data_IF_614301813265
#
_entry.id   IF_614301813265
#
_cell.length_a   1.000
_cell.length_b   1.000
_cell.length_c   1.000
_cell.angle_alpha   90.00
_cell.angle_beta   90.00
_cell.angle_gamma   90.00
#
_symmetry.space_group_name_H-M   'P 1'
#
loop_
_entity.id
_entity.type
_entity.pdbx_description
1 polymer ?
#
# COMPACT_ATOMS: atom_id res chain seq x y z
N UNK A 1 -0.33 -31.25 -14.20
CA UNK A 1 -1.75 -30.59 -14.98
C UNK A 1 -2.14 -29.19 -14.18
N UNK A 2 -1.97 -28.16 -14.74
CA UNK A 2 -2.90 -26.82 -14.52
C UNK A 2 -3.54 -26.17 -15.00
N UNK A 3 -4.04 -26.98 -15.80
CA UNK A 3 -5.06 -26.47 -17.15
C UNK A 3 -6.41 -25.56 -16.61
N UNK A 4 -6.95 -25.92 -15.14
CA UNK A 4 -7.84 -24.96 -15.44
C UNK A 4 -7.29 -23.75 -14.38
N UNK A 5 -6.40 -23.39 -13.68
CA UNK A 5 -5.72 -22.28 -13.87
C UNK A 5 -5.25 -21.51 -14.83
N UNK A 6 -4.83 -22.01 -15.85
CA UNK A 6 -4.81 -21.39 -16.93
C UNK A 6 -5.83 -20.97 -17.92
N UNK A 7 -7.15 -21.02 -17.78
CA UNK A 7 -8.25 -20.50 -18.14
C UNK A 7 -9.24 -19.49 -16.83
N UNK A 8 -8.97 -20.33 -15.73
CA UNK A 8 -9.84 -18.79 -14.54
C UNK A 8 -8.53 -18.77 -13.08
N UNK A 9 -8.25 -17.85 -12.75
CA UNK A 9 -7.76 -17.50 -11.56
C UNK A 9 -8.38 -18.04 -10.24
N UNK A 10 -7.99 -18.12 -9.18
CA UNK A 10 -8.45 -19.13 -8.01
C UNK A 10 -7.32 -19.87 -7.11
N UNK A 11 -7.36 -19.68 -6.03
CA UNK A 11 -6.70 -19.76 -5.31
C UNK A 11 -6.36 -21.36 -4.97
N UNK A 12 -8.07 -22.15 -4.65
CA UNK A 12 -8.05 -23.83 -4.49
C UNK A 12 -9.06 -24.33 -5.45
N UNK A 13 -8.86 -25.26 -5.37
CA UNK A 13 -9.89 -26.43 -5.88
C UNK A 13 -10.35 -27.35 -5.71
N UNK A 14 -11.52 -27.75 -4.93
CA UNK A 14 -12.40 -28.85 -5.07
C UNK A 14 -13.05 -29.44 -5.72
N UNK A 15 -13.04 -30.93 -5.71
CA UNK A 15 -13.58 -31.64 -6.95
C UNK A 15 -14.88 -32.20 -6.05
N UNK A 16 -16.05 -31.88 -6.31
CA UNK A 16 -17.06 -32.89 -5.32
C UNK A 16 -17.80 -33.96 -6.50
N UNK A 17 -16.53 -34.89 -6.63
CA UNK A 17 -17.08 -36.10 -7.45
C UNK A 17 -16.01 -37.31 -6.90
N UNK A 18 -16.59 -38.65 -6.83
CA UNK A 18 -16.07 -39.55 -7.02
C UNK A 18 -16.64 -40.74 -5.89
N UNK A 19 -16.78 -41.78 -6.18
CA UNK A 19 -17.05 -42.89 -4.73
C UNK A 19 -15.80 -43.44 -4.91
N UNK A 20 -15.38 -43.06 -3.42
CA UNK A 20 -13.96 -43.74 -3.06
C UNK A 20 -14.26 -45.41 -2.62
N UNK A 21 -13.72 -46.32 -2.79
CA UNK A 21 -13.12 -48.17 -3.09
C UNK A 21 -13.25 -48.41 -1.05
N UNK A 22 -12.75 -47.47 -0.69
CA UNK A 22 -12.38 -47.38 1.13
C UNK A 22 -13.39 -46.35 1.97
N UNK A 23 -12.83 -46.50 3.18
CA UNK A 23 -13.76 -45.72 4.45
C UNK A 23 -12.88 -44.13 4.15
N UNK A 24 -12.58 -43.62 2.85
CA UNK A 24 -12.35 -42.61 2.93
C UNK A 24 -13.28 -41.79 2.29
N UNK A 25 -13.39 -40.46 2.56
CA UNK A 25 -14.77 -39.11 1.91
C UNK A 25 -14.26 -38.60 1.02
N UNK A 26 -12.72 -38.09 1.41
CA UNK A 26 -12.44 -36.78 0.65
C UNK A 26 -10.64 -36.87 1.17
N UNK A 27 -10.03 -36.36 0.26
CA UNK A 27 -8.52 -36.50 0.28
C UNK A 27 -8.37 -35.49 0.07
N UNK A 28 -6.80 -34.27 0.60
CA UNK A 28 -6.09 -33.17 -0.01
C UNK A 28 -4.85 -33.40 0.20
N UNK A 29 -3.76 -32.36 -0.41
CA UNK A 29 -2.96 -32.11 0.35
C UNK A 29 -2.68 -31.51 1.26
N UNK A 30 -1.95 -32.15 2.39
CA UNK A 30 -1.68 -30.95 3.25
C UNK A 30 -0.59 -29.52 3.19
N UNK A 31 -0.98 -28.38 3.48
CA UNK A 31 -0.38 -26.98 3.09
C UNK A 31 -0.13 -26.60 2.03
N UNK A 32 -1.05 -27.45 1.14
CA UNK A 32 -0.90 -27.04 -0.82
C UNK A 32 -1.58 -25.83 -1.03
N UNK A 33 -2.31 -25.00 -0.40
CA UNK A 33 -2.73 -23.26 -0.42
C UNK A 33 -2.22 -22.50 -1.25
N UNK A 34 -2.27 -22.23 -2.37
CA UNK A 34 -1.70 -21.09 -3.02
C UNK A 34 -0.60 -22.29 -4.36
N UNK A 35 -0.16 -23.22 -3.97
CA UNK A 35 0.53 -23.91 -5.00
C UNK A 35 -0.34 -24.45 -5.89
N UNK A 36 0.40 -24.52 -7.49
CA UNK A 36 -0.50 -24.38 -8.53
C UNK A 36 -0.54 -26.08 -8.76
N UNK A 37 -0.53 -26.75 -8.23
CA UNK A 37 -0.41 -28.53 -8.70
C UNK A 37 -1.10 -29.02 -7.37
N UNK A 38 -1.03 -28.55 -5.77
CA UNK A 38 -1.09 -28.82 -4.06
C UNK A 38 -2.74 -28.28 -3.83
N UNK A 39 -2.42 -26.89 -4.28
CA UNK A 39 -4.10 -26.78 -4.18
C UNK A 39 -5.02 -27.31 -4.30
N UNK A 40 -5.25 -28.26 -3.59
CA UNK A 40 -6.26 -28.71 -4.66
C UNK A 40 -6.89 -30.20 -3.34
N UNK A 41 -8.22 -30.62 -3.21
CA UNK A 41 -8.73 -31.62 -2.81
C UNK A 41 -9.78 -32.19 -3.74
N UNK A 42 -10.07 -33.37 -3.26
CA UNK A 42 -11.66 -34.19 -3.83
C UNK A 42 -12.46 -34.20 -2.66
N UNK A 43 -13.65 -34.52 -2.26
CA UNK A 43 -14.95 -34.74 -1.75
C UNK A 43 -16.06 -35.52 -2.54
N UNK A 44 -15.77 -36.90 -1.38
CA UNK A 44 -17.01 -37.18 -2.00
C UNK A 44 -18.48 -37.01 -1.46
N UNK A 45 -19.73 -37.03 -2.44
CA UNK A 45 -21.00 -36.26 -1.94
C UNK A 45 -21.52 -37.50 -1.45
N UNK A 46 -21.15 -37.92 -0.20
CA UNK A 46 -21.48 -39.08 0.61
C UNK A 46 -22.82 -39.28 1.84
N UNK A 47 -23.51 -38.24 1.54
CA UNK A 47 -24.84 -37.90 2.40
C UNK A 47 -25.63 -36.72 1.52
N UNK A 48 -26.81 -37.32 1.55
CA UNK A 48 -28.22 -36.54 1.48
C UNK A 48 -28.63 -34.86 2.48
N UNK A 49 -27.24 -34.69 3.60
CA UNK A 49 -27.01 -33.57 4.12
C UNK A 49 -26.12 -32.95 3.74
N UNK A 50 -26.39 -31.84 2.31
CA UNK A 50 -25.00 -30.49 2.33
C UNK A 50 -24.15 -30.20 3.61
N UNK A 51 -25.12 -30.39 4.99
CA UNK A 51 -23.93 -30.13 5.77
C UNK A 51 -23.09 -30.59 6.28
N UNK A 52 -23.01 -32.42 6.24
CA UNK A 52 -22.31 -33.36 6.06
C UNK A 52 -20.99 -33.11 5.20
N UNK A 53 -21.42 -32.93 3.56
CA UNK A 53 -20.59 -33.03 2.63
C UNK A 53 -19.99 -31.22 2.54
N UNK A 54 -20.41 -30.43 3.15
CA UNK A 54 -19.62 -29.21 3.61
C UNK A 54 -18.48 -29.28 4.55
N UNK A 55 -18.86 -29.87 5.54
CA UNK A 55 -17.67 -30.07 6.65
C UNK A 55 -16.92 -31.20 5.92
N UNK A 56 -16.77 -32.58 5.07
CA UNK A 56 -15.89 -32.65 4.34
C UNK A 56 -15.02 -31.68 3.42
N UNK A 57 -15.98 -31.02 2.91
CA UNK A 57 -14.99 -29.77 1.89
C UNK A 57 -14.08 -29.26 3.04
N UNK A 58 -14.61 -28.49 4.28
CA UNK A 58 -13.95 -27.74 5.12
C UNK A 58 -12.49 -28.34 5.62
N UNK A 59 -12.44 -29.78 6.20
CA UNK A 59 -11.93 -30.56 6.31
C UNK A 59 -10.90 -30.91 5.53
N UNK A 60 -11.19 -31.14 4.33
CA UNK A 60 -10.06 -31.17 2.97
C UNK A 60 -9.47 -29.64 2.72
N UNK A 61 -10.30 -28.62 2.71
CA UNK A 61 -9.73 -27.18 2.98
C UNK A 61 -8.54 -27.18 4.02
N UNK A 62 -8.89 -27.52 4.82
CA UNK A 62 -8.21 -27.31 5.91
C UNK A 62 -6.40 -28.02 6.56
N UNK A 63 -7.06 -29.14 5.42
CA UNK A 63 -5.89 -29.75 4.94
C UNK A 63 -4.61 -28.91 3.62
N UNK A 64 -5.75 -28.38 3.15
CA UNK A 64 -4.53 -27.49 2.35
C UNK A 64 -3.95 -26.06 3.12
N UNK A 65 -5.05 -25.90 3.90
CA UNK A 65 -3.98 -24.66 5.01
C UNK A 65 -3.45 -25.31 6.32
N UNK A 66 -2.56 -26.26 6.17
CA UNK A 66 -1.68 -26.98 6.95
C UNK A 66 -2.04 -27.84 7.68
N UNK A 67 -3.62 -28.07 8.31
CA UNK A 67 -4.01 -28.24 9.36
C UNK A 67 -3.91 -29.80 9.40
N UNK A 68 -3.94 -30.48 10.52
CA UNK A 68 -3.86 -32.25 10.53
C UNK A 68 -4.80 -32.39 11.16
N UNK A 69 -4.82 -34.02 11.38
CA UNK A 69 -5.45 -34.44 11.96
C UNK A 69 -5.44 -33.86 13.34
N UNK A 70 -6.97 -34.29 14.37
CA UNK A 70 -6.78 -33.48 15.52
C UNK A 70 -6.79 -35.63 16.67
N UNK A 71 -5.83 -35.13 17.58
CA UNK A 71 -5.02 -35.84 18.22
C UNK A 71 -4.86 -35.81 19.62
N UNK A 72 -5.01 -36.50 20.90
CA UNK A 72 -4.52 -36.52 22.23
C UNK A 72 -5.64 -35.49 23.20
N UNK A 73 -4.93 -34.13 23.24
CA UNK A 73 -5.65 -33.01 23.58
C UNK A 73 -6.50 -31.88 22.81
N UNK A 74 -6.58 -32.08 21.97
CA UNK A 74 -7.24 -31.20 21.13
C UNK A 74 -8.48 -31.67 21.24
N UNK A 75 -9.03 -30.15 21.47
CA UNK A 75 -10.08 -30.25 21.89
C UNK A 75 -11.35 -28.71 21.36
N UNK A 76 -12.85 -29.06 21.09
CA UNK A 76 -13.60 -28.11 20.35
C UNK A 76 -14.41 -27.66 21.42
N UNK A 77 -14.52 -27.59 22.44
CA UNK A 77 -15.23 -27.47 23.62
C UNK A 77 -16.52 -28.29 23.64
N UNK A 78 -16.14 -30.44 23.63
CA UNK A 78 -16.47 -31.04 24.13
C UNK A 78 -17.65 -31.91 22.70
N UNK A 79 -17.76 -30.42 21.68
CA UNK A 79 -18.01 -31.33 20.15
C UNK A 79 -17.01 -32.38 19.33
N UNK A 80 -17.78 -32.78 18.35
CA UNK A 80 -16.54 -33.28 17.28
C UNK A 80 -15.79 -32.20 15.98
N UNK A 81 -15.22 -32.34 16.40
CA UNK A 81 -14.64 -30.92 15.85
C UNK A 81 -13.83 -31.77 14.35
N UNK A 82 -13.85 -30.22 12.93
CA UNK A 82 -14.06 -30.61 11.77
C UNK A 82 -12.62 -31.35 11.34
N UNK A 83 -11.45 -31.14 12.01
CA UNK A 83 -10.27 -31.63 11.82
C UNK A 83 -10.20 -33.48 12.42
N UNK A 84 -11.49 -34.06 12.90
CA UNK A 84 -11.41 -35.21 13.35
C UNK A 84 -10.99 -36.51 12.02
N UNK A 85 -10.27 -36.94 12.59
CA UNK A 85 -10.12 -38.38 11.54
C UNK A 85 -11.27 -39.09 10.90
N UNK A 86 -12.37 -38.64 11.53
CA UNK A 86 -13.47 -39.88 11.45
C UNK A 86 -14.70 -38.59 11.55
N UNK A 87 -15.54 -38.68 10.75
CA UNK A 87 -16.73 -37.78 10.07
C UNK A 87 -17.86 -37.89 11.33
N UNK A 88 -18.57 -37.13 12.20
CA UNK A 88 -19.85 -37.38 12.80
C UNK A 88 -20.69 -37.88 12.14
N UNK A 89 -21.72 -38.61 12.69
CA UNK A 89 -22.93 -38.41 12.13
C UNK A 89 -23.97 -37.03 12.13
N UNK A 90 -23.42 -36.17 13.01
CA UNK A 90 -23.75 -34.90 13.13
C UNK A 90 -23.51 -33.94 12.61
N UNK A 91 -23.65 -32.98 11.83
CA UNK A 91 -23.27 -31.85 11.78
C UNK A 91 -22.31 -31.08 12.22
N UNK A 92 -21.08 -30.76 11.51
CA UNK A 92 -19.67 -29.85 12.54
C UNK A 92 -19.73 -28.39 12.28
N UNK A 93 -19.31 -27.74 13.26
CA UNK A 93 -19.30 -26.23 13.80
C UNK A 93 -17.68 -25.74 13.92
N UNK A 94 -16.90 -26.72 14.58
CA UNK A 94 -15.60 -26.06 15.12
C UNK A 94 -14.31 -26.84 14.69
N UNK A 95 -13.47 -25.82 14.53
CA UNK A 95 -11.93 -26.24 14.32
C UNK A 95 -12.08 -26.69 16.35
N UNK A 96 -10.70 -27.38 16.35
CA UNK A 96 -10.29 -27.56 17.76
C UNK A 96 -9.34 -26.80 17.51
N UNK A 97 -8.47 -26.39 19.42
CA UNK A 97 -7.37 -25.70 19.21
C UNK A 97 -6.49 -25.45 18.28
N UNK A 98 -6.02 -27.28 18.62
CA UNK A 98 -4.60 -27.88 17.51
C UNK A 98 -5.07 -26.78 16.56
N UNK A 99 -6.22 -26.73 15.50
CA UNK A 99 -6.35 -26.92 14.57
C UNK A 99 -5.89 -25.58 14.29
N UNK A 100 -6.53 -24.36 15.36
CA UNK A 100 -6.38 -22.76 14.94
C UNK A 100 -4.74 -22.84 15.51
N UNK A 101 -3.93 -23.02 16.00
CA UNK A 101 -2.35 -23.30 16.09
C UNK A 101 -1.72 -23.47 15.05
N UNK A 102 -2.10 -25.01 14.25
CA UNK A 102 -1.63 -25.03 13.14
C UNK A 102 -1.94 -24.21 12.01
N UNK A 103 -3.05 -23.82 11.86
CA UNK A 103 -3.18 -22.89 10.74
C UNK A 103 -2.58 -21.05 10.79
N UNK A 104 -2.42 -21.15 11.70
CA UNK A 104 -1.53 -19.82 12.09
C UNK A 104 0.09 -19.99 11.96
N UNK A 105 0.47 -21.16 12.42
CA UNK A 105 1.61 -21.73 12.23
C UNK A 105 2.06 -21.76 10.35
N UNK A 106 1.18 -22.40 10.05
CA UNK A 106 1.14 -22.42 8.29
C UNK A 106 1.09 -21.25 7.95
N UNK A 107 0.19 -19.93 8.37
CA UNK A 107 0.39 -18.82 8.09
C UNK A 107 1.13 -17.90 7.76
N UNK A 108 1.76 -17.82 8.98
CA UNK A 108 2.61 -16.94 9.75
C UNK A 108 4.27 -17.85 9.10
N UNK A 109 4.09 -19.09 8.50
CA UNK A 109 5.23 -19.47 8.65
C UNK A 109 5.81 -19.23 6.92
N UNK A 110 4.15 -19.70 5.75
CA UNK A 110 4.56 -20.01 4.67
C UNK A 110 4.08 -19.36 4.13
N UNK A 111 2.91 -18.01 4.66
CA UNK A 111 2.73 -16.37 4.04
C UNK A 111 2.25 -16.79 2.51
N UNK A 112 0.90 -17.48 2.43
CA UNK A 112 0.69 -17.65 1.35
C UNK A 112 0.06 -16.56 0.28
N UNK A 113 0.56 -15.82 -0.72
CA UNK A 113 0.11 -14.85 -1.12
C UNK A 113 -1.13 -14.49 -1.54
N UNK A 114 -1.42 -15.36 -2.17
CA UNK A 114 -3.03 -15.56 -3.03
C UNK A 114 -4.08 -15.31 -2.17
N UNK A 115 -4.50 -15.54 -0.98
CA UNK A 115 -5.94 -15.32 -0.20
C UNK A 115 -5.38 -14.39 1.01
N UNK A 116 -4.61 -13.27 0.08
CA UNK A 116 -4.55 -12.17 1.02
C UNK A 116 -5.83 -10.53 0.25
N UNK A 117 -5.74 -11.20 -1.09
CA UNK A 117 -7.00 -10.39 -1.82
C UNK A 117 -8.36 -10.44 -1.70
N UNK A 118 -9.04 -9.75 -1.38
CA UNK A 118 -10.15 -9.90 -1.33
C UNK A 118 -11.15 -10.04 -3.14
N UNK A 119 -11.78 -11.20 -3.51
CA UNK A 119 -12.05 -11.13 -5.07
C UNK A 119 -13.46 -9.93 -4.93
N UNK A 120 -13.03 -9.43 -6.07
CA UNK A 120 -14.17 -8.58 -7.01
C UNK A 120 -15.33 -9.11 -6.73
N UNK A 121 -16.64 -8.50 -5.94
CA UNK A 121 -17.94 -8.98 -6.46
C UNK A 121 -18.46 -9.46 -7.95
N UNK A 122 -17.96 -9.19 -8.80
CA UNK A 122 -18.18 -10.42 -9.93
C UNK A 122 -17.93 -11.09 -10.19
N UNK A 123 -16.32 -11.52 -9.47
CA UNK A 123 -16.04 -12.97 -9.27
C UNK A 123 -16.54 -13.80 -8.95
N UNK A 124 -17.41 -13.20 -7.83
CA UNK A 124 -18.43 -14.28 -6.90
C UNK A 124 -19.52 -14.61 -7.88
N UNK A 125 -19.71 -16.12 -8.01
CA UNK A 125 -20.54 -16.78 -8.73
C UNK A 125 -22.17 -17.27 -7.85
N UNK A 126 -21.61 -17.08 -6.67
CA UNK A 126 -22.51 -18.12 -5.85
C UNK A 126 -23.58 -16.99 -5.84
N UNK A 127 -25.02 -17.20 -5.76
CA UNK A 127 -25.95 -15.96 -5.21
C UNK A 127 -25.56 -15.44 -4.10
N UNK A 128 -25.84 -14.43 -3.87
CA UNK A 128 -25.31 -13.04 -2.97
C UNK A 128 -26.07 -13.83 -1.62
N UNK A 129 -25.51 -13.27 -0.43
CA UNK A 129 -26.16 -14.17 0.98
C UNK A 129 -25.30 -12.95 1.92
N UNK A 130 -26.29 -11.88 2.03
CA UNK A 130 -26.44 -10.93 3.19
C UNK A 130 -25.94 -11.57 4.35
N UNK A 131 -25.14 -11.05 5.42
CA UNK A 131 -24.33 -11.19 6.24
C UNK A 131 -23.20 -12.96 6.87
N UNK A 132 -22.93 -13.02 5.32
CA UNK A 132 -21.88 -13.86 5.07
C UNK A 132 -20.48 -13.06 4.99
N UNK A 133 -20.61 -12.01 5.30
CA UNK A 133 -19.02 -11.43 5.49
C UNK A 133 -18.04 -11.11 4.41
N UNK A 134 -18.80 -11.42 3.27
CA UNK A 134 -18.42 -11.05 1.84
C UNK A 134 -18.98 -10.24 1.01
N UNK A 135 -18.65 -8.83 1.14
CA UNK A 135 -19.39 -7.99 -0.01
C UNK A 135 -19.85 -8.32 -1.97
N UNK A 136 -20.55 -8.96 -1.85
CA UNK A 136 -21.27 -9.25 -3.50
C UNK A 136 -22.04 -8.67 -4.46
N UNK A 137 -22.48 -9.27 -5.54
CA UNK A 137 -23.44 -7.92 -5.68
C UNK A 137 -24.94 -7.66 -5.51
N UNK A 138 -25.16 -6.29 -5.38
CA UNK A 138 -26.23 -6.25 -4.89
C UNK A 138 -25.94 -5.34 -3.50
N UNK A 139 -25.49 -5.64 -2.84
CA UNK A 139 -24.88 -5.55 -1.69
C UNK A 139 -24.33 -4.16 -1.89
N UNK A 140 -24.32 -3.32 -0.68
CA UNK A 140 -23.52 -2.05 -0.33
C UNK A 140 -22.43 -1.97 0.97
N UNK A 141 -22.76 -2.96 1.56
CA UNK A 141 -22.12 -3.93 2.72
C UNK A 141 -22.46 -4.44 3.39
N UNK A 142 -21.39 -5.46 3.89
CA UNK A 142 -21.97 -6.64 4.79
C UNK A 142 -21.08 -6.61 6.09
N UNK A 143 -21.44 -6.81 7.03
CA UNK A 143 -20.50 -6.93 8.31
C UNK A 143 -21.16 -8.10 9.18
N UNK A 144 -21.48 -8.84 8.33
CA UNK A 144 -22.07 -10.28 9.17
C UNK A 144 -23.45 -10.55 9.75
N UNK A 145 -23.97 -11.05 10.69
CA UNK A 145 -25.34 -11.09 10.90
C UNK A 145 -25.19 -10.04 12.20
N UNK A 146 -26.59 -9.30 12.36
CA UNK A 146 -27.00 -8.40 13.36
C UNK A 146 -26.30 -8.56 14.98
N UNK A 147 -25.80 -9.69 15.28
CA UNK A 147 -25.39 -9.73 16.42
C UNK A 147 -24.32 -9.73 16.43
N UNK A 148 -23.34 -9.45 15.42
CA UNK A 148 -22.15 -9.79 15.49
C UNK A 148 -21.33 -8.50 14.27
N UNK A 149 -22.23 -7.82 13.72
CA UNK A 149 -22.21 -6.62 13.32
C UNK A 149 -21.00 -5.74 14.54
N UNK A 150 -19.92 -5.39 14.13
CA UNK A 150 -18.98 -3.82 14.49
C UNK A 150 -19.28 -2.78 13.95
N UNK A 151 -19.39 -2.46 12.47
CA UNK A 151 -19.78 -1.90 11.10
C UNK A 151 -20.99 -1.06 11.62
N UNK A 152 -20.77 0.22 12.03
CA UNK A 152 -21.89 1.26 12.36
C UNK A 152 -22.42 1.68 11.17
N UNK A 153 -22.03 1.58 9.78
CA UNK A 153 -22.28 2.60 8.59
C UNK A 153 -23.02 1.03 8.07
N UNK A 154 -22.98 -0.31 8.47
CA UNK A 154 -23.87 -1.00 7.70
C UNK A 154 -24.92 -1.36 8.40
N UNK A 155 -26.18 -1.94 7.97
CA UNK A 155 -27.34 -2.26 8.45
C UNK A 155 -27.03 -3.75 8.15
N UNK A 156 -26.66 -4.57 9.23
CA UNK A 156 -26.63 -5.95 9.14
C UNK A 156 -27.55 -6.65 8.87
N UNK A 157 -28.93 -6.42 9.04
CA UNK A 157 -30.01 -7.00 8.10
C UNK A 157 -30.43 -6.69 6.80
N UNK A 158 -29.47 -6.44 6.11
CA UNK A 158 -30.20 -5.66 4.83
C UNK A 158 -29.22 -5.52 3.54
N UNK A 159 -27.83 -5.22 4.20
CA UNK A 159 -26.88 -5.03 4.13
C UNK A 159 -26.30 -4.30 2.81
N UNK A 160 -26.93 -3.07 3.56
CA UNK A 160 -27.22 -1.80 3.15
C UNK A 160 -26.88 -0.73 4.03
N UNK A 161 -25.73 0.36 3.00
CA UNK A 161 -25.73 1.23 3.82
C UNK A 161 -26.42 2.09 4.88
N UNK A 162 -26.69 2.55 5.63
CA UNK A 162 -27.20 3.66 6.36
C UNK A 162 -27.58 4.86 5.76
N UNK A 163 -28.88 5.30 5.65
CA UNK A 163 -29.48 6.22 4.95
C UNK A 163 -28.64 7.50 5.39
N UNK A 164 -27.94 7.53 6.83
CA UNK A 164 -27.00 8.95 7.34
C UNK A 164 -25.36 8.46 6.76
N UNK A 165 -24.96 7.50 6.26
CA UNK A 165 -23.84 7.89 5.63
C UNK A 165 -23.73 8.66 4.56
N UNK A 166 -22.48 9.68 5.19
CA UNK A 166 -22.17 10.54 4.16
C UNK A 166 -20.50 10.16 3.23
N UNK A 167 -19.73 8.81 4.31
CA UNK A 167 -18.56 8.40 3.60
C UNK A 167 -18.20 7.19 4.34
N UNK A 168 -17.67 6.18 3.29
CA UNK A 168 -16.83 4.97 3.84
C UNK A 168 -15.51 4.75 4.03
N UNK A 169 -14.82 6.02 3.00
CA UNK A 169 -13.22 5.88 3.22
C UNK A 169 -13.06 7.57 2.93
N UNK A 170 -11.48 7.33 3.42
CA UNK A 170 -10.60 8.76 3.02
C UNK A 170 -10.07 9.33 4.56
N UNK A 171 -9.44 10.42 4.63
CA UNK A 171 -8.91 10.35 5.59
C UNK A 171 -9.79 11.45 6.32
N UNK A 172 -10.57 11.91 6.08
CA UNK A 172 -11.72 13.07 6.24
C UNK A 172 -13.11 12.28 6.64
N UNK A 173 -12.92 10.87 7.19
CA UNK A 173 -14.06 9.99 7.29
C UNK A 173 -13.67 9.44 8.64
N UNK A 174 -14.45 9.94 9.33
CA UNK A 174 -14.57 8.79 10.54
C UNK A 174 -15.86 8.82 10.77
N UNK A 175 -16.19 7.28 11.30
CA UNK A 175 -17.44 6.49 12.08
C UNK A 175 -18.64 6.88 10.72
N UNK A 176 -18.43 6.54 9.17
CA UNK A 176 -19.12 6.75 8.25
C UNK A 176 -19.92 8.68 7.91
N UNK A 177 -19.43 9.38 8.66
CA UNK A 177 -19.09 10.91 8.40
C UNK A 177 -18.28 11.66 8.04
N UNK A 178 -18.41 12.83 7.62
CA UNK A 178 -17.35 13.84 6.92
C UNK A 178 -16.92 14.26 8.67
N UNK A 179 -15.44 14.00 8.57
CA UNK A 179 -14.80 14.92 9.56
C UNK A 179 -15.54 16.70 9.59
N UNK A 180 -15.60 17.05 11.11
CA UNK A 180 -16.05 18.59 10.58
C UNK A 180 -14.86 19.13 10.08
N UNK A 181 -15.14 20.71 9.40
CA UNK A 181 -14.30 21.36 8.88
C UNK A 181 -13.39 21.84 9.95
N UNK A 182 -12.31 22.25 9.12
CA UNK A 182 -10.46 22.37 10.21
C UNK A 182 -10.15 21.42 11.12
N UNK A 183 -10.71 20.10 11.28
CA UNK A 183 -9.58 19.10 11.78
C UNK A 183 -8.77 18.78 10.36
N UNK A 184 -7.29 18.94 10.79
CA UNK A 184 -6.62 18.58 10.29
C UNK A 184 -6.06 16.74 10.14
N UNK A 185 -6.24 16.62 8.32
CA UNK A 185 -5.82 15.50 7.94
C UNK A 185 -4.69 15.04 7.64
N UNK A 186 -4.07 16.12 7.30
CA UNK A 186 -2.55 16.15 6.82
C UNK A 186 -1.76 17.00 7.67
N UNK A 187 -0.89 16.77 8.82
CA UNK A 187 0.03 17.68 9.29
C UNK A 187 1.03 18.45 8.47
N UNK A 188 1.99 18.91 8.57
CA UNK A 188 3.08 19.77 7.56
C UNK A 188 3.89 19.41 8.39
N UNK A 189 4.86 18.18 7.06
CA UNK A 189 5.90 17.32 7.06
C UNK A 189 7.00 18.06 6.88
N UNK A 190 7.51 19.29 6.93
CA UNK A 190 8.40 20.43 6.81
C UNK A 190 7.98 21.82 7.31
N UNK A 191 9.34 22.72 7.02
CA UNK A 191 9.14 23.86 7.20
C UNK A 191 8.46 24.88 6.44
N UNK A 192 8.18 24.60 4.98
CA UNK A 192 7.77 25.12 4.03
C UNK A 192 6.17 24.78 3.43
N UNK A 193 5.78 23.62 4.19
CA UNK A 193 4.36 23.17 3.75
C UNK A 193 3.62 23.64 4.84
N UNK A 194 1.93 23.17 4.68
CA UNK A 194 0.58 23.51 5.26
C UNK A 194 0.46 22.64 5.67
N UNK A 195 -0.49 22.47 6.72
CA UNK A 195 -1.58 21.74 7.28
C UNK A 195 -2.60 21.78 6.23
N UNK A 196 -3.07 20.61 5.56
CA UNK A 196 -4.48 20.61 5.43
C UNK A 196 -5.54 19.83 6.18
N UNK A 197 -6.77 20.77 6.42
CA UNK A 197 -7.85 20.24 7.14
C UNK A 197 -9.78 20.08 6.51
N UNK A 198 -10.00 18.67 6.96
CA UNK A 198 -11.18 18.59 6.01
C UNK A 198 -12.41 19.76 6.01
N UNK A 199 -12.41 19.96 4.88
CA UNK A 199 -14.01 20.79 4.86
C UNK A 199 -15.52 20.24 5.59
N UNK A 200 -15.21 19.34 5.98
CA UNK A 200 -16.67 19.07 6.99
C UNK A 200 -17.94 18.53 5.27
N UNK A 201 -17.38 18.36 4.23
CA UNK A 201 -17.99 18.28 2.95
C UNK A 201 -18.00 16.93 2.08
N UNK A 202 -16.48 16.34 2.04
CA UNK A 202 -15.94 15.92 1.61
C UNK A 202 -15.05 14.44 2.56
N UNK A 203 -14.81 13.30 2.09
CA UNK A 203 -14.06 12.22 2.71
C UNK A 203 -12.39 12.70 2.46
N UNK A 204 -12.31 13.18 1.16
CA UNK A 204 -11.22 13.30 0.73
C UNK A 204 -10.37 14.65 1.59
N UNK A 205 -9.17 14.29 2.23
CA UNK A 205 -7.88 15.42 2.76
C UNK A 205 -8.20 16.09 1.16
N UNK A 206 -8.18 17.86 1.63
CA UNK A 206 -8.20 18.34 0.69
C UNK A 206 -6.37 18.23 -0.37
N UNK A 207 -6.04 18.75 -1.66
CA UNK A 207 -4.81 18.58 -1.96
C UNK A 207 -3.85 19.13 -1.23
N UNK A 208 -2.60 18.58 -1.62
CA UNK A 208 -1.60 19.13 -1.02
C UNK A 208 -1.09 20.87 -1.44
N UNK A 209 -1.23 21.40 -0.11
CA UNK A 209 -0.58 23.27 -0.24
C UNK A 209 0.16 23.45 0.29
N UNK A 210 0.98 24.65 -0.06
CA UNK A 210 2.90 24.96 0.39
C UNK A 210 2.57 26.29 0.78
N UNK A 211 3.48 26.85 1.87
CA UNK A 211 3.29 27.56 1.80
C UNK A 211 3.96 28.68 0.39
N UNK A 212 3.93 29.90 0.61
CA UNK A 212 3.87 30.79 -0.77
C UNK A 212 5.56 30.46 -0.97
N UNK A 213 5.48 30.48 -2.29
CA UNK A 213 7.48 30.08 -2.82
C UNK A 213 7.87 31.71 -2.32
N UNK A 214 8.80 31.92 -1.98
CA UNK A 214 9.78 33.08 -1.31
C UNK A 214 9.84 33.25 -0.04
N UNK A 215 8.97 32.65 0.39
CA UNK A 215 9.15 32.77 1.95
C UNK A 215 10.37 32.36 2.65
N UNK A 216 11.03 32.84 3.65
CA UNK A 216 12.06 32.54 4.09
C UNK A 216 11.74 31.46 5.07
N UNK A 217 13.03 30.77 4.84
CA UNK A 217 13.02 29.28 5.54
C UNK A 217 14.40 28.82 6.09
N UNK A 218 14.64 27.91 7.11
CA UNK A 218 15.88 27.45 7.40
C UNK A 218 17.01 28.96 7.73
N UNK A 219 16.30 29.41 8.74
CA UNK A 219 16.67 30.39 9.52
C UNK A 219 17.33 31.45 7.82
N UNK A 220 16.55 31.81 7.10
CA UNK A 220 16.91 33.01 6.30
C UNK A 220 17.91 32.36 5.11
N UNK A 221 18.21 31.43 5.67
CA UNK A 221 19.65 30.88 4.51
C UNK A 221 19.21 30.45 3.07
N UNK A 222 17.41 29.75 3.25
CA UNK A 222 17.15 29.64 2.09
C UNK A 222 15.46 29.79 1.80
N UNK A 223 14.49 30.00 0.87
CA UNK A 223 13.33 30.28 0.51
C UNK A 223 12.62 29.20 -0.22
N UNK A 224 10.86 29.10 0.40
CA UNK A 224 10.28 28.07 0.32
C UNK A 224 10.19 27.80 -1.11
N UNK A 225 9.73 26.96 -1.71
CA UNK A 225 9.81 26.57 -3.25
C UNK A 225 8.86 24.78 -2.87
N UNK A 226 7.70 25.81 -3.84
CA UNK A 226 6.78 24.03 -3.94
C UNK A 226 7.03 22.64 -2.68
N UNK A 227 6.82 23.53 -1.10
CA UNK A 227 6.62 22.72 -0.12
C UNK A 227 8.25 22.51 0.43
N UNK A 228 9.34 22.50 -0.38
CA UNK A 228 10.60 22.70 0.06
C UNK A 228 11.37 23.54 0.78
N UNK A 229 12.54 23.81 0.77
CA UNK A 229 13.72 24.71 1.10
C UNK A 229 14.85 24.28 0.48
N UNK A 230 14.76 24.51 -1.00
CA UNK A 230 16.20 24.40 -1.53
C UNK A 230 17.11 25.18 -1.30
N UNK A 231 18.73 24.38 -0.72
CA UNK A 231 19.85 25.44 -0.67
C UNK A 231 20.75 24.59 -0.71
N UNK A 232 21.84 25.22 -1.88
CA UNK A 232 22.99 25.10 -2.24
C UNK A 232 23.69 23.86 -1.22
N UNK A 233 24.03 24.06 0.07
CA UNK A 233 24.50 22.90 0.87
C UNK A 233 23.78 21.43 0.89
N UNK A 234 22.81 21.46 0.69
CA UNK A 234 21.71 20.18 1.15
C UNK A 234 22.14 19.60 -0.48
N UNK A 235 22.13 20.10 -1.59
CA UNK A 235 22.44 19.95 -2.74
C UNK A 235 23.75 19.23 -2.98
N UNK A 236 24.56 20.35 -2.78
CA UNK A 236 26.07 19.50 -2.28
C UNK A 236 26.55 18.36 -1.64
N UNK A 237 25.52 18.12 -0.48
CA UNK A 237 25.30 17.09 0.67
C UNK A 237 25.15 15.60 -0.37
N UNK A 238 23.79 15.89 -1.10
CA UNK A 238 23.05 14.76 -1.59
C UNK A 238 23.93 14.33 -2.81
N UNK A 239 24.88 15.19 -3.56
CA UNK A 239 25.93 14.56 -4.96
C UNK A 239 27.15 13.83 -4.00
N UNK A 240 27.58 14.85 -3.06
CA UNK A 240 29.00 14.41 -2.42
C UNK A 240 29.04 13.67 -0.96
N UNK A 241 28.45 13.74 -0.44
CA UNK A 241 27.81 12.98 0.98
C UNK A 241 28.35 14.25 2.18
N UNK A 242 28.48 14.11 3.49
CA UNK A 242 28.73 14.79 4.54
C UNK A 242 29.57 15.96 4.21
N UNK A 243 30.65 15.44 3.72
CA UNK A 243 31.83 16.02 4.14
C UNK A 243 31.73 18.01 2.51
N UNK A 244 30.21 17.58 2.05
CA UNK A 244 30.14 18.55 0.84
C UNK A 244 29.70 19.51 1.23
N UNK A 245 30.45 20.64 0.91
CA UNK A 245 29.54 22.27 0.93
C UNK A 245 29.70 23.10 -0.30
N UNK A 246 29.12 24.48 -0.38
CA UNK A 246 29.59 25.41 -1.44
C UNK A 246 30.80 25.75 -1.62
N UNK A 247 30.94 25.53 -2.79
CA UNK A 247 32.52 26.08 -3.26
C UNK A 247 32.52 27.67 -3.49
N UNK A 248 33.74 27.96 -3.42
CA UNK A 248 33.47 29.49 -3.36
C UNK A 248 33.01 30.13 -4.86
N UNK A 249 32.44 31.41 -4.83
CA UNK A 249 31.79 32.05 -5.62
C UNK A 249 33.05 31.92 -7.06
N UNK A 250 33.99 32.15 -6.88
CA UNK A 250 34.83 31.92 -8.14
C UNK A 250 34.59 30.65 -9.20
N UNK A 251 34.51 29.55 -8.33
CA UNK A 251 34.13 28.08 -9.20
C UNK A 251 32.86 28.85 -10.29
N UNK A 252 31.77 29.44 -9.79
CA UNK A 252 30.53 29.86 -10.50
C UNK A 252 30.87 30.65 -11.73
N UNK A 253 31.74 31.14 -11.86
CA UNK A 253 32.37 31.97 -12.99
C UNK A 253 32.05 31.41 -14.15
N UNK A 254 32.81 30.06 -14.39
CA UNK A 254 32.75 28.85 -14.93
C UNK A 254 31.52 28.88 -15.97
N UNK A 255 30.20 28.91 -15.15
CA UNK A 255 28.58 28.66 -16.14
C UNK A 255 28.91 29.70 -17.29
N UNK A 256 29.93 30.96 -16.95
CA UNK A 256 29.31 32.15 -18.47
C UNK A 256 30.35 31.64 -19.74
N UNK A 257 31.18 30.01 -19.42
CA UNK A 257 31.43 29.53 -21.37
C UNK A 257 30.38 29.09 -21.82
N UNK A 258 29.07 28.66 -21.53
CA UNK A 258 28.30 28.36 -22.45
C UNK A 258 28.25 27.11 -23.27
N UNK A 259 29.45 25.80 -22.63
CA UNK A 259 29.59 24.81 -22.85
C UNK A 259 28.64 23.55 -22.45
N UNK A 260 29.40 22.78 -22.56
CA UNK A 260 28.40 21.04 -22.46
C UNK A 260 28.36 21.11 -21.13
N UNK A 261 28.99 21.60 -20.26
CA UNK A 261 28.80 21.27 -18.86
C UNK A 261 28.47 22.55 -18.04
N UNK A 262 29.06 23.79 -18.61
CA UNK A 262 28.90 25.20 -17.59
C UNK A 262 28.02 25.98 -18.73
N UNK A 263 26.57 26.21 -17.89
CA UNK A 263 25.91 27.02 -19.05
C UNK A 263 24.49 27.41 -17.81
N UNK A 264 23.83 28.09 -17.98
CA UNK A 264 22.13 28.06 -17.34
C UNK A 264 21.43 27.50 -18.73
N UNK A 265 20.86 27.77 -18.83
CA UNK A 265 19.95 26.98 -19.87
C UNK A 265 19.62 26.54 -21.36
N UNK A 266 19.05 25.57 -21.93
CA UNK A 266 19.45 25.03 -23.13
C UNK A 266 18.14 25.60 -23.76
N UNK A 267 18.52 26.07 -24.80
CA UNK A 267 17.31 26.86 -25.96
C UNK A 267 17.42 26.38 -27.14
N UNK A 268 16.32 25.09 -27.58
CA UNK A 268 16.74 24.56 -29.13
C UNK A 268 17.89 24.10 -29.48
N UNK A 269 18.47 22.92 -28.09
CA UNK A 269 19.63 22.14 -28.23
C UNK A 269 21.09 23.02 -28.21
N UNK A 270 21.09 24.34 -27.93
CA UNK A 270 22.48 25.15 -27.41
C UNK A 270 22.43 25.42 -26.27
N UNK A 271 23.17 25.61 -25.78
CA UNK A 271 23.53 25.74 -23.91
C UNK A 271 23.80 27.27 -24.33
N UNK A 272 22.80 28.22 -23.63
CA UNK A 272 23.61 29.21 -23.16
C UNK A 272 24.07 29.71 -22.07
N UNK A 273 25.20 30.49 -22.25
CA UNK A 273 25.98 31.05 -20.96
C UNK A 273 25.31 31.39 -20.07
N UNK A 274 25.51 31.84 -19.09
CA UNK A 274 24.92 32.20 -17.76
C UNK A 274 25.40 33.81 -18.24
N UNK A 275 24.47 34.89 -17.54
CA UNK A 275 24.73 36.36 -17.40
C UNK A 275 25.38 36.36 -15.99
N UNK A 276 25.94 37.46 -15.47
CA UNK A 276 26.72 37.70 -14.42
C UNK A 276 26.10 37.43 -13.24
N UNK A 277 25.09 37.70 -13.27
CA UNK A 277 24.25 37.72 -11.88
C UNK A 277 23.27 36.40 -12.13
N UNK A 278 23.05 35.56 -13.05
CA UNK A 278 23.09 34.17 -13.23
C UNK A 278 24.25 33.20 -13.20
N UNK A 279 25.28 33.32 -12.55
CA UNK A 279 26.03 32.51 -12.65
C UNK A 279 25.81 31.21 -11.61
N UNK A 280 25.30 31.78 -10.84
CA UNK A 280 24.57 31.01 -9.18
C UNK A 280 23.42 30.40 -9.68
N UNK A 281 23.05 30.24 -10.78
CA UNK A 281 21.77 29.26 -11.12
C UNK A 281 21.68 28.31 -12.05
N UNK A 282 23.30 28.10 -13.19
CA UNK A 282 23.37 27.31 -13.75
C UNK A 282 24.24 25.81 -13.33
N UNK A 283 25.23 25.63 -13.25
CA UNK A 283 26.27 24.24 -12.78
C UNK A 283 26.77 24.44 -11.30
N UNK A 284 26.01 23.64 -10.23
CA UNK A 284 26.41 23.93 -8.94
C UNK A 284 27.67 23.12 -8.90
N UNK A 285 28.62 24.00 -8.02
CA UNK A 285 29.83 23.69 -7.61
C UNK A 285 29.93 23.53 -6.07
N UNK A 286 30.71 22.40 -5.20
CA UNK A 286 30.87 21.83 -4.02
C UNK A 286 32.55 21.55 -3.68
N UNK A 287 32.89 22.13 -2.77
CA UNK A 287 34.16 21.64 -1.70
C UNK A 287 34.09 20.86 -0.77
N UNK A 288 34.76 19.75 -1.27
CA UNK A 288 34.78 18.45 -0.52
C UNK A 288 36.25 18.32 -0.21
N UNK A 289 36.50 18.23 1.51
CA UNK A 289 37.66 17.69 1.72
C UNK A 289 38.43 16.19 0.63
N UNK A 290 37.56 15.47 0.51
CA UNK A 290 37.96 14.51 -0.02
C UNK A 290 38.57 14.31 -1.40
N UNK A 291 38.40 15.05 -1.91
CA UNK A 291 38.55 16.05 -3.43
C UNK A 291 40.06 16.58 -3.13
N UNK A 292 40.66 16.56 -4.24
CA UNK A 292 42.08 17.32 -4.41
C UNK A 292 41.65 19.03 -5.29
N UNK A 293 40.68 18.59 -5.56
CA UNK A 293 40.03 19.88 -6.51
C UNK A 293 38.79 20.75 -5.50
N UNK A 294 39.03 22.30 -5.33
CA UNK A 294 38.18 23.24 -5.26
C UNK A 294 36.49 23.43 -5.78
N UNK A 295 36.93 22.86 -6.90
CA UNK A 295 35.59 23.46 -7.63
C UNK A 295 34.71 21.97 -7.88
N UNK A 296 33.87 20.93 -7.11
CA UNK A 296 33.77 19.69 -7.65
C UNK A 296 32.35 20.27 -8.28
N UNK A 297 32.04 19.46 -9.12
CA UNK A 297 30.55 19.06 -9.89
C UNK A 297 30.27 17.74 -10.12
N UNK A 298 28.98 18.08 -10.64
CA UNK A 298 28.28 16.46 -11.18
C UNK A 298 27.88 16.91 -12.45
N UNK A 299 27.80 15.90 -13.40
CA UNK A 299 26.77 15.82 -15.09
C UNK A 299 25.63 16.70 -14.70
N UNK A 300 25.21 15.91 -13.44
CA UNK A 300 23.04 16.23 -13.39
C UNK A 300 23.36 17.26 -12.62
N UNK A 301 24.25 17.49 -11.96
CA UNK A 301 24.33 18.63 -10.51
C UNK A 301 23.60 20.18 -10.74
N UNK A 302 22.92 20.55 -11.54
CA UNK A 302 22.60 21.44 -11.79
C UNK A 302 21.78 22.15 -10.61
N UNK A 303 21.86 23.53 -10.12
CA UNK A 303 21.57 23.95 -9.32
C UNK A 303 20.01 24.04 -9.12
N UNK A 304 19.26 23.60 -8.22
CA UNK A 304 17.41 23.19 -8.07
C UNK A 304 17.19 24.94 -8.25
N UNK A 305 15.98 24.43 -9.09
CA UNK A 305 14.95 26.17 -9.08
C UNK A 305 14.65 26.36 -7.09
N UNK A 306 14.50 27.55 -7.64
CA UNK A 306 13.83 28.08 -5.74
C UNK A 306 15.32 28.41 -5.12
N UNK A 307 16.16 28.14 -5.17
CA UNK A 307 17.14 27.82 -4.81
C UNK A 307 17.93 29.25 -4.61
N UNK A 308 18.18 29.98 -2.76
CA UNK A 308 18.73 31.00 -3.02
C UNK A 308 20.10 31.50 -3.70
N UNK A 309 20.05 31.92 -4.55
CA UNK A 309 21.41 32.53 -5.48
C UNK A 309 21.99 34.21 -4.71
N UNK A 310 21.11 34.90 -4.04
CA UNK A 310 21.63 35.92 -3.47
C UNK A 310 20.67 36.57 -2.58
N UNK A 311 21.13 37.25 -1.76
CA UNK A 311 19.84 37.96 -0.76
C UNK A 311 18.66 38.32 -1.77
N UNK A 312 17.09 38.06 -1.25
CA UNK A 312 15.99 38.47 -2.05
C UNK A 312 16.26 37.59 -3.04
N UNK A 313 16.86 36.75 -3.76
CA UNK A 313 16.87 36.29 -5.12
C UNK A 313 16.95 34.46 -4.91
N UNK A 314 16.31 33.74 -6.16
CA UNK A 314 16.10 32.69 -6.54
C UNK A 314 16.40 32.18 -7.72
N UNK A 315 16.74 31.05 -8.05
CA UNK A 315 16.97 30.36 -9.40
C UNK A 315 15.58 29.84 -10.05
N UNK A 316 14.90 30.99 -10.98
CA UNK A 316 13.68 30.07 -11.64
C UNK A 316 13.87 28.82 -12.47
N UNK A 317 13.23 28.68 -13.36
CA UNK A 317 13.07 27.55 -14.28
C UNK A 317 13.79 28.26 -15.21
N UNK A 318 13.95 29.39 -15.57
CA UNK A 318 15.21 29.47 -16.86
C UNK A 318 16.48 29.40 -16.31
N UNK A 319 16.54 29.49 -15.31
CA UNK A 319 17.85 29.46 -14.35
C UNK A 319 18.47 31.21 -14.53
N UNK A 320 17.42 32.28 -14.50
CA UNK A 320 17.78 33.16 -14.37
C UNK A 320 17.67 33.63 -12.41
N UNK A 321 18.69 34.66 -11.98
CA UNK A 321 18.16 35.13 -10.73
C UNK A 321 17.18 36.27 -10.47
N UNK A 322 15.94 35.62 -10.53
CA UNK A 322 14.80 36.54 -10.05
C UNK A 322 14.84 36.74 -8.58
N UNK A 323 13.52 37.91 -8.54
CA UNK A 323 13.07 38.35 -7.18
C UNK A 323 12.20 37.11 -6.53
N UNK A 324 12.57 36.88 -4.87
CA UNK A 324 11.72 35.97 -4.80
C UNK A 324 10.23 35.98 -4.62
#
# INVERSE_FOLDING_TARGET
DTVLLNRISHDNAQLLAIVFNENVIGKAYTGGMCDPRYSVGVVMDHSPINRLVADTMAHEMGHNLGIHHDTGSCSCGGHSCIMSRVISHQPLQYFSNCSYIEYWDFITKLNPQCILNEPLRTDIVSPPVCGNELLEMGEECDCGSPRNCRDLCCDAATCKLHSWVECESGECCDQCRFIKAGNVCRPPRKECDVAEACTGQSAQCPTDDFKRNGQPCLNNYAYCYQGNCPIMYHQCYALFGSDATMAQDSCFQVNKKGNEYFYCRLENGINIPCAQEDVKCGRLFCHNMKYEQDCNYSDRGMVDNGTKCAEGKVCNSNRQAYQR
#
